data_IF_502946026755
#
_entry.id   IF_502946026755
#
_cell.length_a   1.000
_cell.length_b   1.000
_cell.length_c   1.000
_cell.angle_alpha   90.00
_cell.angle_beta   90.00
_cell.angle_gamma   90.00
#
_symmetry.space_group_name_H-M   'P 1'
#
loop_
_entity.id
_entity.type
_entity.pdbx_description
1 polymer ?
#
# COMPACT_ATOMS: atom_id res chain seq x y z
N UNK A 1 -14.37 4.11 5.29
CA UNK A 1 -12.82 3.36 4.43
C UNK A 1 -11.57 4.36 5.00
N UNK A 2 -10.42 3.78 4.86
CA UNK A 2 -9.34 4.29 5.47
C UNK A 2 -8.24 4.64 4.00
N UNK A 3 -7.94 5.73 3.03
CA UNK A 3 -7.17 5.95 2.06
C UNK A 3 -6.00 7.19 2.75
N UNK A 4 -4.78 6.21 3.08
CA UNK A 4 -3.46 7.05 3.18
C UNK A 4 -2.65 7.29 2.07
N UNK A 5 -2.26 8.41 1.60
CA UNK A 5 -1.03 9.24 0.96
C UNK A 5 0.28 8.91 1.55
N UNK A 6 0.86 8.20 1.03
CA UNK A 6 2.33 8.05 2.15
C UNK A 6 3.05 9.11 1.09
N UNK A 7 3.33 10.00 2.27
CA UNK A 7 4.90 11.17 1.44
C UNK A 7 3.67 12.65 0.71
N UNK A 8 2.51 12.39 0.54
CA UNK A 8 1.62 12.77 -0.01
C UNK A 8 1.88 14.48 0.30
N UNK A 9 1.09 15.29 0.21
CA UNK A 9 0.43 16.94 0.93
C UNK A 9 -0.06 16.81 1.76
N UNK A 10 -0.05 17.58 3.03
CA UNK A 10 -0.69 17.30 3.85
C UNK A 10 -2.32 17.68 4.40
N UNK A 11 -2.88 18.60 3.36
CA UNK A 11 -3.70 19.08 3.25
C UNK A 11 -5.28 17.54 2.54
N UNK A 12 -4.62 16.54 2.31
CA UNK A 12 -5.27 15.24 1.54
C UNK A 12 -5.57 16.19 0.70
N UNK A 13 -6.84 14.70 -0.51
CA UNK A 13 -7.32 15.03 -1.76
C UNK A 13 -8.49 14.30 -2.26
N UNK A 14 -8.92 14.57 -3.12
CA UNK A 14 -10.24 13.58 -3.86
C UNK A 14 -9.15 13.20 -5.16
N UNK A 15 -8.58 11.86 -5.21
CA UNK A 15 -8.31 11.47 -6.49
C UNK A 15 -8.59 11.52 -7.61
N UNK A 16 -8.88 12.75 -8.43
CA UNK A 16 -9.68 12.63 -9.89
C UNK A 16 -10.03 11.25 -10.29
N UNK A 17 -9.25 10.44 -10.65
CA UNK A 17 -8.83 9.21 -11.22
C UNK A 17 -10.16 8.50 -11.02
N UNK A 18 -9.86 8.44 -9.62
CA UNK A 18 -10.46 7.11 -8.59
C UNK A 18 -11.99 7.71 -7.57
N UNK A 19 -11.73 8.82 -7.62
CA UNK A 19 -13.29 9.53 -6.98
C UNK A 19 -12.80 9.21 -5.34
N UNK A 20 -11.72 8.60 -4.36
CA UNK A 20 -11.34 8.07 -3.36
C UNK A 20 -10.59 9.48 -3.00
N UNK A 21 -10.72 10.01 -1.61
CA UNK A 21 -10.06 10.97 -0.67
C UNK A 21 -9.24 10.49 0.14
N UNK A 22 -7.94 10.41 -0.05
CA UNK A 22 -6.72 10.29 0.58
C UNK A 22 -6.46 11.28 1.36
N UNK A 23 -5.73 10.99 2.30
CA UNK A 23 -5.14 11.80 3.55
C UNK A 23 -4.03 11.05 3.93
N UNK A 24 -3.18 12.29 3.91
CA UNK A 24 -1.20 12.39 4.34
C UNK A 24 -1.23 11.74 5.43
N UNK A 25 0.05 10.81 5.15
CA UNK A 25 0.26 9.88 6.62
C UNK A 25 1.12 10.70 7.45
N UNK A 26 1.82 12.44 7.25
CA UNK A 26 2.25 13.08 8.00
C UNK A 26 1.94 12.62 9.98
N UNK A 27 0.48 12.44 9.75
CA UNK A 27 -0.43 12.18 11.07
C UNK A 27 0.01 11.11 12.07
N UNK A 28 0.57 9.93 11.08
CA UNK A 28 0.59 8.81 11.24
C UNK A 28 2.19 8.08 11.42
N UNK A 29 3.09 8.50 10.62
CA UNK A 29 4.07 8.17 9.99
C UNK A 29 5.14 10.28 10.21
N UNK A 30 6.14 9.49 11.14
CA UNK A 30 6.81 10.72 11.33
C UNK A 30 8.51 10.64 11.15
N UNK A 31 8.13 9.33 10.64
CA UNK A 31 9.78 8.59 10.46
C UNK A 31 9.72 8.41 8.84
N UNK A 32 10.66 8.13 8.06
CA UNK A 32 11.52 7.99 7.02
C UNK A 32 11.17 9.83 5.90
N UNK A 33 11.40 9.44 4.55
CA UNK A 33 11.97 10.91 3.91
C UNK A 33 10.80 10.88 2.77
N UNK A 34 9.58 12.11 2.71
CA UNK A 34 8.64 12.43 1.69
C UNK A 34 9.39 12.54 0.27
N UNK A 35 8.89 11.69 -0.35
CA UNK A 35 10.11 12.06 -2.41
C UNK A 35 8.51 11.62 -3.00
N UNK A 36 8.46 12.77 -4.34
CA UNK A 36 8.13 12.67 -5.37
C UNK A 36 8.61 11.65 -6.60
N UNK A 37 8.09 10.77 -7.18
CA UNK A 37 8.42 10.06 -8.19
C UNK A 37 8.77 11.34 -9.27
N UNK A 38 10.07 11.16 -10.24
CA UNK A 38 10.49 11.92 -11.59
C UNK A 38 8.97 12.10 -12.26
N UNK A 39 9.63 13.51 -12.73
CA UNK A 39 8.92 13.64 -13.90
C UNK A 39 8.41 13.40 -15.08
N UNK A 40 9.09 12.58 -15.61
CA UNK A 40 8.86 11.45 -16.73
C UNK A 40 7.36 10.85 -16.12
N UNK A 41 7.08 10.10 -15.38
CA UNK A 41 6.01 9.29 -14.62
C UNK A 41 5.09 10.05 -14.19
N UNK A 42 5.36 11.61 -13.70
CA UNK A 42 3.63 11.78 -13.00
C UNK A 42 2.69 11.79 -13.61
N UNK A 43 2.81 11.98 -14.95
CA UNK A 43 1.59 12.05 -15.69
C UNK A 43 0.53 10.77 -16.10
N UNK A 44 1.35 10.13 -15.61
CA UNK A 44 1.32 8.50 -16.45
C UNK A 44 0.48 7.31 -15.08
N UNK A 45 0.27 8.07 -14.16
CA UNK A 45 -0.14 7.66 -12.43
C UNK A 45 -0.99 8.60 -12.01
N UNK A 46 -2.42 7.66 -11.47
CA UNK A 46 -3.12 8.67 -10.76
C UNK A 46 -2.44 9.46 -9.14
N UNK A 47 -2.98 10.49 -8.78
CA UNK A 47 -2.02 11.26 -7.89
C UNK A 47 -1.90 10.48 -6.82
N UNK A 48 -2.65 9.27 -6.02
CA UNK A 48 -2.08 8.36 -4.80
C UNK A 48 -0.21 7.74 -5.08
N UNK A 49 -0.40 7.74 -6.50
CA UNK A 49 1.16 7.17 -6.88
C UNK A 49 2.04 8.08 -6.82
N UNK A 50 1.89 9.36 -7.25
CA UNK A 50 3.08 10.43 -7.19
C UNK A 50 3.87 10.41 -6.29
N UNK A 51 3.41 9.91 -4.65
CA UNK A 51 4.55 10.60 -3.51
C UNK A 51 4.85 9.22 -3.53
N UNK A 52 6.04 8.85 -2.24
CA UNK A 52 5.78 7.67 -1.88
C UNK A 52 6.60 8.61 -0.20
N UNK A 53 6.72 7.38 0.76
CA UNK A 53 7.70 7.36 1.56
C UNK A 53 8.56 6.94 1.93
N UNK A 54 10.24 6.85 1.69
CA UNK A 54 10.88 6.09 1.61
C UNK A 54 11.58 6.07 3.19
N UNK A 55 12.58 4.87 3.24
CA UNK A 55 12.85 4.56 4.94
C UNK A 55 14.18 4.24 4.51
N UNK A 56 15.30 5.02 4.70
CA UNK A 56 16.38 4.86 4.05
C UNK A 56 16.95 4.15 5.76
N UNK A 57 16.53 4.78 6.55
CA UNK A 57 16.60 4.34 8.01
C UNK A 57 16.36 3.48 8.83
N UNK A 58 16.74 2.81 9.27
CA UNK A 58 15.99 1.45 10.12
C UNK A 58 15.58 -0.10 9.24
N UNK A 59 15.51 -1.06 10.29
CA UNK A 59 15.25 -1.83 9.66
C UNK A 59 13.90 -2.40 9.37
N UNK A 60 12.97 -1.98 10.05
CA UNK A 60 11.60 -2.50 10.64
C UNK A 60 10.78 -0.91 10.63
N UNK A 61 10.09 -0.63 9.24
CA UNK A 61 9.07 0.68 9.48
C UNK A 61 7.86 0.31 9.80
N UNK A 62 7.16 0.45 10.52
CA UNK A 62 5.59 -0.01 10.52
C UNK A 62 4.69 1.42 10.65
N UNK A 63 3.32 1.28 9.83
CA UNK A 63 2.02 1.94 9.76
C UNK A 63 0.83 1.30 10.64
N UNK A 64 0.62 1.91 12.03
CA UNK A 64 -0.40 1.48 12.31
C UNK A 64 -1.41 2.10 11.70
N UNK A 65 -2.72 1.40 11.34
CA UNK A 65 -4.05 1.70 10.09
C UNK A 65 -4.47 1.89 11.04
N UNK A 66 -5.46 2.96 11.54
CA UNK A 66 -7.06 3.17 12.47
C UNK A 66 -7.60 3.71 11.93
N UNK A 67 -8.89 3.93 12.75
CA UNK A 67 -9.37 2.81 13.30
C UNK A 67 -9.77 1.64 12.67
N UNK A 68 -10.18 0.41 13.06
CA UNK A 68 -10.54 -1.00 13.07
C UNK A 68 -11.52 -1.32 13.55
N UNK A 69 -11.99 -2.08 13.38
CA UNK A 69 -13.54 -2.91 14.39
C UNK A 69 -12.85 -4.33 14.21
N UNK A 70 -12.28 -4.73 15.02
CA UNK A 70 -11.89 -6.21 15.81
C UNK A 70 -13.01 -6.80 15.30
N UNK A 71 -12.59 -8.15 14.78
CA UNK A 71 -13.81 -9.33 14.02
C UNK A 71 -14.61 -8.89 12.89
N UNK A 72 -14.28 -7.87 12.29
CA UNK A 72 -14.43 -7.46 10.95
C UNK A 72 -13.55 -7.80 9.89
N UNK A 73 -14.37 -8.11 8.47
CA UNK A 73 -13.35 -8.01 7.46
C UNK A 73 -13.10 -7.24 6.91
N UNK A 74 -11.49 -7.13 6.62
CA UNK A 74 -11.15 -5.78 5.74
C UNK A 74 -10.35 -6.16 4.16
N UNK A 75 -10.13 -5.74 3.32
CA UNK A 75 -9.33 -5.81 2.02
C UNK A 75 -8.28 -4.73 2.39
N UNK A 76 -7.17 -5.03 2.82
CA UNK A 76 -5.78 -4.23 2.91
C UNK A 76 -5.03 -4.19 1.28
N UNK A 77 -5.39 -3.16 0.52
CA UNK A 77 -4.54 -2.33 -0.35
C UNK A 77 -3.19 -1.73 0.04
N UNK A 78 -1.61 -2.09 -0.17
CA UNK A 78 -0.52 -1.64 -0.03
C UNK A 78 0.17 -1.53 -1.55
N UNK A 79 0.49 0.04 -2.05
CA UNK A 79 0.55 -0.06 -3.02
C UNK A 79 2.40 0.66 -3.48
N UNK A 80 3.01 0.68 -4.58
CA UNK A 80 4.33 0.98 -4.48
C UNK A 80 4.36 1.23 -6.09
N UNK A 81 4.89 2.65 -6.14
CA UNK A 81 5.57 3.39 -6.90
C UNK A 81 6.91 3.86 -7.33
N UNK A 82 7.76 3.06 -7.76
CA UNK A 82 9.37 4.03 -7.34
C UNK A 82 9.16 4.97 -7.78
N UNK A 83 8.95 4.90 -9.59
CA UNK A 83 9.30 5.95 -10.32
C UNK A 83 9.99 6.44 -10.30
N UNK A 84 11.70 6.37 -10.17
CA UNK A 84 12.78 6.40 -10.12
C UNK A 84 12.96 7.73 -9.28
N UNK A 85 12.01 8.13 -7.95
CA UNK A 85 12.60 9.09 -7.11
C UNK A 85 13.73 9.49 -6.38
N UNK A 86 14.94 8.52 -6.73
CA UNK A 86 16.40 8.73 -6.40
C UNK A 86 17.18 8.79 -7.01
N UNK A 87 16.69 8.99 -8.37
CA UNK A 87 17.36 9.03 -9.58
C UNK A 87 18.32 7.41 -9.92
N UNK A 88 18.42 6.68 -9.24
CA UNK A 88 19.19 5.43 -9.30
C UNK A 88 18.88 4.73 -10.68
N UNK A 89 17.25 4.66 -10.90
CA UNK A 89 16.73 3.73 -11.98
C UNK A 89 17.06 1.96 -11.13
N UNK A 90 16.99 1.85 -10.23
CA UNK A 90 17.05 0.93 -10.03
C UNK A 90 15.71 -0.09 -8.49
N UNK A 91 15.59 -0.48 -9.17
CA UNK A 91 13.81 -0.49 -7.86
C UNK A 91 14.64 -1.73 -6.68
N UNK A 92 14.60 -1.24 -5.60
CA UNK A 92 14.77 -1.66 -4.59
C UNK A 92 13.78 -3.01 -4.10
N UNK A 93 14.36 -3.96 -3.30
CA UNK A 93 13.96 -5.38 -2.96
C UNK A 93 13.75 -4.62 -1.62
N UNK A 94 12.76 -5.09 -0.85
CA UNK A 94 12.68 -5.40 0.50
C UNK A 94 11.04 -6.13 0.48
N UNK A 95 10.87 -6.65 2.48
CA UNK A 95 9.39 -7.11 2.26
C UNK A 95 8.37 -6.45 2.79
N UNK A 96 7.07 -6.65 2.75
CA UNK A 96 6.01 -6.17 3.82
C UNK A 96 5.63 -7.37 4.25
N UNK A 97 5.46 -6.89 5.42
CA UNK A 97 4.25 -7.85 6.34
C UNK A 97 3.17 -6.92 6.75
N UNK A 98 2.25 -7.98 7.11
CA UNK A 98 0.92 -7.42 7.80
C UNK A 98 1.02 -8.32 9.00
N UNK A 99 0.71 -6.97 10.23
CA UNK A 99 0.73 -7.74 11.49
C UNK A 99 1.96 -8.06 12.09
N UNK A 100 2.09 -9.89 12.09
CA UNK A 100 3.36 -10.19 12.58
C UNK A 100 3.53 -11.23 11.17
N UNK A 101 2.82 -11.40 10.05
CA UNK A 101 2.75 -12.03 8.84
C UNK A 101 3.74 -11.49 8.04
N UNK A 102 4.85 -12.29 7.48
CA UNK A 102 5.18 -12.21 6.56
C UNK A 102 4.38 -12.42 5.15
N UNK A 103 4.17 -11.19 4.03
CA UNK A 103 3.04 -11.33 3.09
C UNK A 103 3.88 -11.80 1.62
N UNK A 104 5.34 -10.80 1.37
CA UNK A 104 5.14 -10.30 0.13
C UNK A 104 6.84 -10.07 0.00
N UNK A 105 7.78 -10.69 -0.79
CA UNK A 105 8.64 -9.56 -1.13
C UNK A 105 8.35 -8.83 -2.39
N UNK A 106 8.54 -7.40 -1.96
CA UNK A 106 8.48 -6.37 -3.32
C UNK A 106 9.78 -6.55 -3.90
N UNK A 107 9.40 -6.26 -5.10
CA UNK A 107 10.69 -6.18 -6.08
C UNK A 107 9.95 -6.22 -7.62
N UNK A 108 10.25 -5.00 -8.28
CA UNK A 108 10.46 -5.26 -9.81
C UNK A 108 11.40 -4.74 -10.61
N UNK A 109 11.50 -5.16 -11.99
CA UNK A 109 12.50 -5.16 -12.91
C UNK A 109 12.41 -3.99 -13.60
N UNK A 110 11.23 -3.55 -13.73
CA UNK A 110 10.80 -1.97 -14.62
C UNK A 110 10.73 -1.05 -13.38
N UNK A 111 11.07 0.03 -13.15
CA UNK A 111 11.04 1.10 -12.52
C UNK A 111 9.77 1.79 -12.49
N UNK A 112 9.39 2.09 -13.86
CA UNK A 112 8.12 3.05 -14.09
C UNK A 112 6.66 1.92 -14.23
N UNK A 113 6.79 0.62 -13.84
CA UNK A 113 5.69 0.13 -13.41
C UNK A 113 5.10 0.31 -11.89
N UNK A 114 4.24 0.70 -11.06
CA UNK A 114 3.58 0.49 -9.91
C UNK A 114 3.15 -1.23 -9.43
N UNK A 115 3.15 -1.28 -8.45
CA UNK A 115 2.86 -2.63 -8.00
C UNK A 115 2.20 -2.94 -6.83
N UNK A 116 1.35 -3.53 -6.62
CA UNK A 116 0.27 -3.54 -5.32
C UNK A 116 0.39 -5.05 -4.57
N UNK A 117 -0.05 -5.13 -3.32
CA UNK A 117 -0.72 -6.00 -2.63
C UNK A 117 -1.48 -5.89 -2.28
N UNK A 118 -2.49 -6.70 -2.16
CA UNK A 118 -3.78 -6.99 -1.18
C UNK A 118 -4.24 -7.85 -0.84
N UNK A 119 -4.38 -8.04 0.58
CA UNK A 119 -4.50 -8.86 1.61
C UNK A 119 -5.91 -8.74 2.27
N UNK A 120 -6.56 -10.27 2.27
CA UNK A 120 -7.74 -9.87 3.10
C UNK A 120 -7.43 -10.24 4.45
N UNK A 121 -7.98 -9.67 5.68
CA UNK A 121 -7.74 -10.27 6.96
C UNK A 121 -8.96 -9.81 8.11
N UNK A 122 -9.06 -10.74 8.91
CA UNK A 122 -9.77 -10.01 10.14
C UNK A 122 -9.11 -9.71 11.32
N UNK A 123 -8.99 -7.94 11.83
CA UNK A 123 -7.98 -8.02 12.61
C UNK A 123 -8.56 -8.61 14.05
N UNK A 124 -7.37 -8.94 15.20
CA UNK A 124 -8.11 -8.84 16.60
C UNK A 124 -7.88 -7.59 17.00
N UNK A 125 -7.25 -6.56 16.59
CA UNK A 125 -7.07 -5.13 17.68
C UNK A 125 -7.96 -3.77 16.95
N UNK A 126 -7.73 -3.14 17.60
CA UNK A 126 -8.41 -2.02 16.55
C UNK A 126 -7.50 -0.97 15.92
N UNK A 127 -6.74 -1.91 15.14
CA UNK A 127 -5.61 -1.11 14.11
C UNK A 127 -4.81 -2.81 13.08
N UNK A 128 -4.27 -1.67 12.31
CA UNK A 128 -3.50 -3.13 11.58
C UNK A 128 -2.04 -2.37 10.98
N UNK A 129 -1.23 -3.48 11.38
CA UNK A 129 0.33 -2.77 11.28
C UNK A 129 0.57 -3.12 9.78
N UNK A 130 0.91 -2.30 9.08
CA UNK A 130 1.77 -2.71 7.95
C UNK A 130 3.40 -2.14 8.14
N UNK A 131 3.81 -2.97 8.00
CA UNK A 131 5.50 -2.72 8.15
C UNK A 131 6.24 -3.27 6.76
N UNK A 132 6.93 -2.35 6.50
CA UNK A 132 8.14 -2.74 5.35
C UNK A 132 9.16 -3.06 6.00
N UNK A 133 9.76 -4.19 5.95
CA UNK A 133 11.17 -4.69 6.49
C UNK A 133 12.27 -4.49 5.37
N UNK A 134 13.30 -3.75 5.65
CA UNK A 134 15.14 -3.37 5.31
C UNK A 134 14.91 -4.76 4.37
N UNK A 135 16.12 -5.27 3.13
CA UNK A 135 16.79 -6.04 3.14
C UNK A 135 18.35 -5.79 3.02
N UNK A 136 18.74 -6.43 2.50
CA UNK A 136 20.96 -6.40 2.51
C UNK A 136 20.81 -5.02 1.36
N UNK A 137 20.07 -4.76 0.75
CA UNK A 137 20.43 -3.66 -0.82
C UNK A 137 19.13 -3.34 -0.74
N UNK A 138 17.86 -2.92 -0.46
CA UNK A 138 17.11 -2.33 -0.88
C UNK A 138 16.38 -1.13 0.39
N UNK A 139 16.53 0.12 -0.01
CA UNK A 139 15.52 1.34 0.92
C UNK A 139 13.87 0.75 0.37
N UNK A 140 13.23 0.32 1.30
CA UNK A 140 11.79 0.28 1.52
C UNK A 140 11.58 1.89 1.47
N UNK A 141 10.17 1.69 0.52
CA UNK A 141 9.36 2.51 0.21
C UNK A 141 7.92 1.69 0.09
N UNK A 142 6.81 3.07 0.36
CA UNK A 142 5.56 2.74 -0.15
C UNK A 142 4.69 4.16 -0.35
N UNK A 143 3.96 4.22 -1.23
CA UNK A 143 3.05 4.89 -2.00
C UNK A 143 1.70 5.64 -1.51
N UNK A 144 0.94 4.11 -1.36
CA UNK A 144 -0.46 4.28 -0.29
C UNK A 144 -0.61 3.21 0.32
N UNK A 145 -1.66 3.20 1.26
CA UNK A 145 -2.18 2.25 2.08
C UNK A 145 -3.54 2.76 2.29
N UNK A 146 -4.33 1.43 1.46
CA UNK A 146 -6.12 1.86 1.60
C UNK A 146 -6.61 0.33 2.38
N UNK A 147 -7.43 0.66 3.21
CA UNK A 147 -8.22 -0.18 3.75
C UNK A 147 -9.74 0.02 3.45
N UNK A 148 -10.23 -1.01 3.42
CA UNK A 148 -11.92 -1.42 3.21
C UNK A 148 -12.46 -2.19 3.92
N UNK A 149 -13.59 -2.00 4.44
CA UNK A 149 -14.53 -3.28 5.69
C UNK A 149 -15.39 -3.94 4.42
N UNK A 150 -15.04 -4.95 4.21
CA UNK A 150 -15.97 -6.32 3.40
C UNK A 150 -17.27 -6.48 4.26
N UNK A 151 -18.15 -6.21 3.40
CA UNK A 151 -19.55 -6.45 3.86
C UNK A 151 -20.59 -7.99 3.57
N UNK A 152 -19.62 -8.97 3.02
CA UNK A 152 -19.48 -9.63 2.27
C UNK A 152 -19.66 -10.92 3.14
N UNK A 153 -20.72 -12.14 2.94
CA UNK A 153 -20.60 -13.18 3.51
C UNK A 153 -19.55 -14.27 2.24
N UNK A 154 -18.91 -13.47 1.61
CA UNK A 154 -17.54 -14.26 0.43
C UNK A 154 -16.87 -14.61 1.73
N UNK A 155 -15.69 -15.70 1.04
CA UNK A 155 -14.58 -15.59 1.71
C UNK A 155 -14.70 -16.93 3.09
N UNK A 156 -15.53 -17.42 3.36
CA UNK A 156 -15.88 -18.38 4.69
C UNK A 156 -14.52 -18.37 5.48
N UNK A 157 -13.45 -18.99 4.69
CA UNK A 157 -12.70 -19.51 4.92
C UNK A 157 -11.36 -18.04 6.07
N UNK A 158 -12.22 -17.38 5.72
CA UNK A 158 -10.94 -16.07 6.28
C UNK A 158 -11.87 -15.77 7.62
N UNK A 159 -10.75 -16.10 8.87
CA UNK A 159 -10.94 -15.55 10.71
C UNK A 159 -9.90 -14.78 10.91
N UNK A 160 -9.97 -14.75 12.23
CA UNK A 160 -8.96 -13.88 13.33
C UNK A 160 -7.43 -14.34 12.68
N UNK A 161 -7.51 -15.65 12.59
CA UNK A 161 -6.34 -16.73 12.43
C UNK A 161 -5.66 -16.90 11.16
N UNK A 162 -6.16 -16.55 9.78
CA UNK A 162 -6.10 -16.67 8.40
C UNK A 162 -6.07 -15.27 7.97
N UNK A 163 -5.48 -15.38 6.90
CA UNK A 163 -5.19 -14.19 6.03
C UNK A 163 -4.89 -14.41 4.30
N UNK A 164 -5.69 -14.04 3.03
CA UNK A 164 -5.92 -13.91 2.09
C UNK A 164 -4.66 -13.17 1.58
N UNK A 165 -3.48 -13.50 0.51
CA UNK A 165 -2.58 -12.59 -0.13
C UNK A 165 -3.46 -12.54 -1.71
N UNK A 166 -3.69 -11.75 -2.07
CA UNK A 166 -4.38 -11.60 -3.74
C UNK A 166 -3.16 -12.15 -4.69
N UNK A 167 -3.49 -13.10 -5.44
CA UNK A 167 -2.67 -13.64 -6.02
C UNK A 167 -2.43 -12.97 -7.65
N UNK A 168 -3.91 -13.30 -8.13
CA UNK A 168 -4.61 -12.84 -9.11
C UNK A 168 -6.15 -12.64 -9.21
N UNK A 169 -6.50 -11.77 -9.62
CA UNK A 169 -8.05 -11.25 -9.95
C UNK A 169 -8.10 -11.21 -11.92
N UNK A 170 -8.93 -11.84 -11.69
CA UNK A 170 -9.67 -11.89 -13.55
C UNK A 170 -10.46 -11.73 -13.81
N UNK A 171 -11.44 -10.86 -14.62
CA UNK A 171 -12.70 -10.81 -14.96
C UNK A 171 -12.93 -11.45 -16.88
N UNK A 172 -13.31 -12.74 -16.59
CA UNK A 172 -13.70 -13.29 -17.94
C UNK A 172 -15.34 -13.00 -18.21
N UNK A 173 -15.15 -12.44 -19.37
CA UNK A 173 -16.15 -12.07 -20.46
C UNK A 173 -16.79 -10.74 -20.97
N UNK A 174 -15.92 -9.60 -20.61
CA UNK A 174 -15.74 -8.18 -20.25
C UNK A 174 -14.49 -7.49 -20.70
N UNK A 175 -14.48 -6.43 -21.56
CA UNK A 175 -13.56 -5.41 -21.92
C UNK A 175 -13.63 -4.43 -20.83
N UNK A 176 -13.73 -4.73 -19.83
CA UNK A 176 -13.88 -3.38 -18.96
C UNK A 176 -13.38 -3.80 -17.61
N UNK A 177 -12.06 -3.05 -16.99
CA UNK A 177 -11.61 -2.97 -15.88
C UNK A 177 -12.85 -2.77 -15.04
N UNK A 178 -13.40 -3.66 -14.09
CA UNK A 178 -13.97 -3.28 -13.07
C UNK A 178 -12.88 -3.02 -11.09
N UNK A 179 -13.06 -1.48 -11.72
CA UNK A 179 -12.39 -0.91 -9.99
C UNK A 179 -13.31 -1.14 -8.78
N UNK A 180 -12.91 -1.07 -7.56
CA UNK A 180 -13.72 -1.43 -6.45
C UNK A 180 -14.34 0.02 -5.95
#
# INVERSE_FOLDING_TARGET
FISIDCGGVEEGYVDTTTNISYTSDSNIMKFGERRTIASDYISSVSQYLQHLRSFPNGTRNCYTVQPVISGVKYLLRASFMYGNYDGLNSFPQFELSVGVNSVRTITSSNSSKWLFVEVMLVPTDTYVSVCLLKTTTGIPFISSIELRPMNGTGYKILNDTTAMVLERRLNFGTTDAVTY
#
